data_IF_611421620491
#
_entry.id   IF_611421620491
#
_cell.length_a   1.000
_cell.length_b   1.000
_cell.length_c   1.000
_cell.angle_alpha   90.00
_cell.angle_beta   90.00
_cell.angle_gamma   90.00
#
_symmetry.space_group_name_H-M   'P 1'
#
loop_
_entity.id
_entity.type
_entity.pdbx_description
1 polymer ?
#
# COMPACT_ATOMS: atom_id res chain seq x y z
N UNK A 1 36.88 3.05 -9.85
CA UNK A 1 37.65 1.30 -9.25
C UNK A 1 37.84 0.29 -9.80
N UNK A 2 38.92 -0.77 -9.54
CA UNK A 2 39.63 -1.44 -10.38
C UNK A 2 39.00 -2.70 -10.05
N UNK A 3 38.37 -3.57 -11.24
CA UNK A 3 38.15 -4.82 -10.94
C UNK A 3 38.81 -5.85 -11.85
N UNK A 4 39.40 -6.91 -11.43
CA UNK A 4 39.76 -7.55 -11.81
C UNK A 4 39.24 -8.74 -12.81
N UNK A 5 39.68 -8.63 -14.18
CA UNK A 5 39.00 -8.85 -14.98
C UNK A 5 39.44 -10.15 -15.78
N UNK A 6 38.80 -11.26 -16.49
CA UNK A 6 39.38 -11.88 -16.84
C UNK A 6 38.84 -12.45 -18.25
N UNK A 7 39.43 -11.74 -19.57
CA UNK A 7 38.32 -11.59 -20.67
C UNK A 7 38.07 -13.23 -21.28
N UNK A 8 39.07 -14.41 -21.10
CA UNK A 8 38.68 -15.33 -21.41
C UNK A 8 37.46 -16.42 -20.92
N UNK A 9 37.25 -16.12 -19.51
CA UNK A 9 36.32 -16.92 -18.95
C UNK A 9 35.14 -15.66 -18.79
N UNK A 10 35.30 -14.57 -19.02
CA UNK A 10 34.33 -13.44 -19.00
C UNK A 10 33.66 -13.31 -17.15
N UNK A 11 34.68 -13.27 -16.53
CA UNK A 11 34.44 -13.42 -14.71
C UNK A 11 35.03 -12.66 -14.08
N UNK A 12 34.88 -11.77 -13.03
CA UNK A 12 35.69 -11.17 -12.17
C UNK A 12 36.87 -12.05 -11.33
N UNK A 13 38.26 -11.62 -11.09
CA UNK A 13 39.32 -12.34 -10.40
C UNK A 13 39.05 -11.43 -8.67
N UNK A 14 39.02 -12.61 -7.90
CA UNK A 14 39.04 -12.12 -6.92
C UNK A 14 40.00 -11.54 -6.56
N UNK A 15 41.22 -11.30 -6.93
CA UNK A 15 42.49 -10.83 -6.75
C UNK A 15 43.66 -10.76 -7.80
N UNK A 16 44.52 -10.05 -7.99
CA UNK A 16 45.32 -9.97 -9.05
C UNK A 16 46.02 -11.26 -9.85
N UNK A 17 46.49 -12.05 -8.69
CA UNK A 17 46.88 -13.36 -9.00
C UNK A 17 46.13 -14.29 -8.77
N UNK A 18 44.95 -14.61 -8.29
CA UNK A 18 44.27 -16.08 -7.98
C UNK A 18 44.03 -16.55 -9.07
N UNK A 19 43.41 -15.92 -10.36
CA UNK A 19 43.07 -16.72 -11.27
C UNK A 19 44.56 -17.44 -12.37
N UNK A 20 45.97 -17.08 -11.90
CA UNK A 20 46.85 -16.97 -12.59
C UNK A 20 46.96 -18.93 -11.61
N UNK A 21 46.69 -18.96 -10.46
CA UNK A 21 47.47 -20.12 -9.37
C UNK A 21 46.55 -21.38 -10.25
N UNK A 22 47.31 -22.88 -9.66
CA UNK A 22 46.73 -23.76 -10.14
C UNK A 22 45.24 -24.43 -9.16
N UNK A 23 44.26 -24.75 -10.10
CA UNK A 23 43.27 -25.77 -8.99
C UNK A 23 43.94 -26.85 -8.23
N UNK A 24 42.90 -26.78 -6.94
CA UNK A 24 43.40 -27.56 -6.08
C UNK A 24 42.97 -29.34 -6.61
N UNK A 25 44.22 -30.16 -6.32
CA UNK A 25 44.42 -31.40 -6.39
C UNK A 25 43.19 -32.05 -6.33
N UNK A 26 42.48 -33.13 -7.10
CA UNK A 26 41.36 -33.54 -6.80
C UNK A 26 41.17 -34.60 -5.91
N UNK A 27 42.38 -35.39 -5.91
CA UNK A 27 43.21 -36.46 -4.42
C UNK A 27 43.00 -35.26 -3.49
N UNK A 28 43.08 -34.50 -3.33
CA UNK A 28 43.08 -34.16 -2.03
C UNK A 28 41.79 -33.77 -1.43
N UNK A 29 40.96 -34.86 -0.50
CA UNK A 29 39.52 -34.60 0.25
C UNK A 29 39.08 -34.37 1.16
N UNK A 30 40.05 -34.20 1.71
CA UNK A 30 40.25 -34.13 3.73
C UNK A 30 39.10 -32.22 3.60
N UNK A 31 38.51 -32.44 4.25
CA UNK A 31 37.55 -31.19 4.79
C UNK A 31 37.49 -31.16 6.55
N UNK A 32 37.92 -29.91 7.10
CA UNK A 32 38.24 -28.37 6.86
C UNK A 32 39.94 -28.42 6.04
N UNK A 33 39.84 -27.62 5.58
CA UNK A 33 41.16 -28.07 5.10
C UNK A 33 42.27 -27.40 5.93
N UNK A 34 42.25 -26.60 6.41
CA UNK A 34 43.40 -25.91 7.45
C UNK A 34 42.93 -26.79 8.74
N UNK A 35 42.72 -27.41 8.76
CA UNK A 35 43.42 -28.50 10.25
C UNK A 35 43.70 -29.86 9.10
N UNK A 36 43.80 -29.98 8.08
CA UNK A 36 44.44 -30.82 7.18
C UNK A 36 45.96 -30.64 6.38
N UNK A 37 45.89 -29.53 6.16
CA UNK A 37 46.98 -29.06 4.63
C UNK A 37 46.97 -27.71 5.32
N UNK A 38 49.06 -27.62 5.29
CA UNK A 38 49.46 -26.28 5.77
C UNK A 38 48.99 -25.28 4.87
N UNK A 39 48.77 -24.13 6.08
CA UNK A 39 48.31 -22.44 4.31
C UNK A 39 48.76 -22.04 3.50
N UNK A 40 50.51 -22.17 3.82
CA UNK A 40 51.37 -21.72 2.82
C UNK A 40 50.95 -23.72 1.22
N UNK A 41 50.33 -24.34 1.65
CA UNK A 41 50.12 -25.45 0.49
C UNK A 41 48.56 -24.65 -0.06
N UNK A 42 47.80 -24.41 0.92
CA UNK A 42 46.19 -23.75 0.41
C UNK A 42 46.58 -22.86 -0.78
N UNK A 43 47.56 -21.70 -0.06
CA UNK A 43 47.33 -20.30 -0.73
C UNK A 43 47.83 -20.30 -2.45
N UNK A 44 48.27 -21.38 -2.54
CA UNK A 44 49.09 -21.86 -4.03
C UNK A 44 48.04 -21.89 -4.85
N UNK A 45 46.54 -22.33 -4.51
CA UNK A 45 45.54 -22.72 -5.60
C UNK A 45 44.14 -21.87 -5.03
N UNK A 46 43.51 -22.43 -6.36
CA UNK A 46 42.25 -21.55 -6.44
C UNK A 46 40.91 -22.36 -5.65
N UNK A 47 41.31 -21.87 -4.34
CA UNK A 47 40.48 -22.41 -3.41
C UNK A 47 39.88 -21.56 -2.36
N UNK A 48 38.51 -21.24 -1.80
CA UNK A 48 37.71 -20.77 -0.98
C UNK A 48 37.61 -21.45 -0.06
N UNK A 49 38.31 -20.61 1.42
CA UNK A 49 37.14 -21.03 2.56
C UNK A 49 35.79 -20.57 2.56
N UNK A 50 35.85 -19.88 2.13
CA UNK A 50 34.11 -19.08 2.16
C UNK A 50 33.83 -18.45 0.98
N UNK A 51 32.22 -17.49 1.19
CA UNK A 51 31.87 -16.90 0.21
C UNK A 51 32.83 -15.32 0.09
N UNK A 52 33.42 -15.45 -1.19
CA UNK A 52 34.20 -14.15 -1.23
C UNK A 52 33.60 -13.17 -2.15
N UNK A 53 33.73 -13.52 -3.15
CA UNK A 53 33.46 -13.04 -4.24
C UNK A 53 31.82 -13.11 -4.29
N UNK A 54 31.11 -14.09 -3.92
CA UNK A 54 29.87 -14.02 -4.05
C UNK A 54 29.25 -12.88 -3.46
N UNK A 55 29.94 -12.72 -1.95
CA UNK A 55 29.53 -11.85 -1.16
C UNK A 55 29.79 -10.26 -1.74
N UNK A 56 30.80 -9.90 -2.37
CA UNK A 56 30.93 -8.68 -3.36
C UNK A 56 30.04 -8.62 -4.23
N UNK A 57 29.60 -10.06 -5.23
CA UNK A 57 28.85 -9.39 -6.06
C UNK A 57 27.07 -9.05 -5.32
N UNK A 58 27.17 -9.64 -4.29
CA UNK A 58 25.96 -9.30 -3.61
C UNK A 58 25.78 -7.79 -2.95
N UNK A 59 27.09 -6.96 -2.93
CA UNK A 59 27.11 -5.83 -2.36
C UNK A 59 26.91 -5.07 -3.46
N UNK A 60 27.42 -5.00 -4.67
CA UNK A 60 27.85 -3.93 -5.62
C UNK A 60 26.78 -4.57 -6.33
N UNK A 61 26.24 -3.14 -6.88
CA UNK A 61 24.37 -3.02 -7.83
C UNK A 61 24.87 -3.55 -9.43
N UNK A 62 26.12 -2.86 -9.87
CA UNK A 62 25.99 -2.88 -10.75
C UNK A 62 27.22 -3.45 -11.72
N UNK A 63 27.13 -4.64 -11.42
CA UNK A 63 27.68 -5.93 -12.33
C UNK A 63 26.88 -6.03 -13.57
N UNK A 64 27.19 -6.33 -14.14
CA UNK A 64 26.40 -7.05 -15.38
C UNK A 64 26.47 -8.38 -15.03
N UNK A 65 24.83 -9.16 -15.44
CA UNK A 65 24.68 -9.76 -14.94
C UNK A 65 24.80 -11.16 -15.64
N UNK A 66 25.29 -11.43 -16.40
CA UNK A 66 25.94 -12.80 -17.05
C UNK A 66 27.51 -12.67 -16.57
N UNK A 67 28.51 -11.50 -16.14
CA UNK A 67 29.57 -11.60 -16.09
C UNK A 67 29.09 -12.04 -14.16
N UNK A 68 28.33 -11.61 -13.85
CA UNK A 68 28.12 -11.84 -12.12
C UNK A 68 27.63 -13.56 -11.76
N UNK A 69 26.75 -13.89 -12.70
CA UNK A 69 26.30 -15.13 -13.26
C UNK A 69 27.45 -16.34 -13.39
N UNK A 70 28.60 -15.95 -14.13
CA UNK A 70 29.78 -16.90 -14.69
C UNK A 70 31.02 -16.94 -13.79
N UNK A 71 31.22 -15.53 -13.10
CA UNK A 71 31.86 -15.15 -11.87
C UNK A 71 31.05 -16.43 -10.59
N UNK A 72 30.12 -15.81 -10.10
CA UNK A 72 29.67 -16.63 -9.21
C UNK A 72 30.14 -18.07 -9.47
N UNK A 73 29.05 -19.54 -10.36
CA UNK A 73 29.26 -20.52 -10.62
C UNK A 73 30.55 -20.99 -10.61
N UNK A 74 31.59 -20.01 -10.72
CA UNK A 74 32.89 -20.71 -11.07
C UNK A 74 33.46 -20.52 -9.13
N UNK A 75 33.51 -19.92 -8.45
CA UNK A 75 33.55 -19.56 -7.50
C UNK A 75 32.60 -20.46 -6.43
N UNK A 76 32.21 -20.73 -6.67
CA UNK A 76 30.78 -21.67 -6.19
C UNK A 76 31.51 -22.85 -6.41
N UNK A 77 32.06 -23.25 -7.44
CA UNK A 77 32.44 -24.73 -7.54
C UNK A 77 33.55 -24.86 -6.71
N UNK A 78 34.52 -23.98 -6.55
CA UNK A 78 35.91 -24.04 -5.56
C UNK A 78 35.61 -23.60 -4.23
N UNK A 79 34.73 -23.75 -3.90
CA UNK A 79 34.41 -22.89 -2.15
C UNK A 79 34.11 -24.39 -1.60
N UNK A 80 34.78 -24.05 -0.29
CA UNK A 80 34.69 -25.82 0.39
C UNK A 80 33.98 -25.21 1.29
N UNK A 81 33.16 -24.13 1.71
CA UNK A 81 32.11 -24.30 2.96
C UNK A 81 33.01 -23.86 4.39
N UNK A 82 34.05 -23.92 4.19
CA UNK A 82 34.96 -24.63 5.26
C UNK A 82 34.43 -23.59 6.62
N UNK A 83 33.32 -22.61 6.30
CA UNK A 83 33.57 -21.17 7.43
C UNK A 83 31.69 -21.18 7.27
N UNK A 84 31.09 -21.03 8.94
CA UNK A 84 29.53 -20.99 8.61
C UNK A 84 29.57 -19.56 8.50
N UNK A 85 29.79 -18.80 7.76
CA UNK A 85 29.62 -17.33 6.82
C UNK A 85 29.28 -17.93 5.68
N UNK A 86 29.82 -18.45 5.27
CA UNK A 86 29.42 -18.81 3.47
C UNK A 86 28.25 -18.97 3.44
N UNK A 87 27.36 -20.21 3.95
CA UNK A 87 26.27 -20.48 3.63
C UNK A 87 25.12 -19.53 3.49
N UNK A 88 25.24 -18.01 4.25
CA UNK A 88 24.24 -17.40 4.37
C UNK A 88 24.61 -15.80 3.38
N UNK A 89 25.70 -15.65 2.61
CA UNK A 89 26.75 -15.27 1.45
C UNK A 89 25.78 -15.35 0.29
N UNK A 90 26.09 -17.14 0.17
CA UNK A 90 25.69 -18.11 -1.19
C UNK A 90 24.53 -17.99 -1.57
N UNK A 91 23.55 -17.67 -0.18
CA UNK A 91 21.64 -17.90 -1.00
C UNK A 91 21.39 -16.11 -1.01
N UNK A 92 22.15 -15.12 -0.31
CA UNK A 92 21.99 -13.88 -0.86
C UNK A 92 22.07 -13.88 -2.13
N UNK A 93 22.96 -14.29 -3.15
CA UNK A 93 23.60 -13.98 -4.40
C UNK A 93 23.29 -15.22 -4.98
N UNK A 94 22.83 -16.48 -4.19
CA UNK A 94 21.70 -17.42 -5.49
C UNK A 94 20.15 -16.86 -5.09
N UNK A 95 19.88 -15.88 -4.23
CA UNK A 95 18.00 -15.85 -4.64
C UNK A 95 18.25 -14.49 -5.83
N UNK A 96 19.74 -13.54 -5.98
CA UNK A 96 19.59 -12.43 -7.00
C UNK A 96 19.81 -13.53 -8.55
N UNK A 97 20.06 -14.29 -8.14
CA UNK A 97 20.79 -15.34 -9.94
C UNK A 97 19.24 -16.13 -9.60
N UNK A 98 18.19 -15.85 -8.73
CA UNK A 98 16.91 -16.75 -8.80
C UNK A 98 17.51 -18.25 -9.30
N UNK A 99 18.36 -18.50 -7.83
CA UNK A 99 18.44 -20.33 -8.14
C UNK A 99 18.28 -20.59 -6.76
N UNK A 100 17.10 -21.03 -7.01
CA UNK A 100 15.91 -21.69 -6.73
C UNK A 100 16.83 -23.29 -5.37
N UNK A 101 17.39 -24.08 -6.34
CA UNK A 101 18.12 -25.35 -5.61
C UNK A 101 19.09 -24.50 -4.68
N UNK A 102 20.03 -24.22 -5.25
CA UNK A 102 21.24 -23.18 -4.48
C UNK A 102 20.89 -22.69 -3.52
N UNK A 103 20.11 -21.30 -3.46
CA UNK A 103 19.31 -20.96 -2.47
C UNK A 103 18.82 -21.92 -1.18
N UNK A 104 17.72 -23.01 -1.26
CA UNK A 104 17.36 -23.63 -0.31
C UNK A 104 18.37 -24.99 0.19
N UNK A 105 19.30 -25.26 -0.58
CA UNK A 105 20.32 -26.10 -0.39
C UNK A 105 21.00 -25.30 1.13
N UNK A 106 21.93 -24.22 0.65
CA UNK A 106 22.67 -23.62 1.84
C UNK A 106 21.73 -22.78 2.84
N UNK A 107 20.52 -22.35 2.76
CA UNK A 107 19.58 -22.23 3.86
C UNK A 107 19.41 -22.91 4.86
N UNK A 108 19.13 -24.46 4.19
CA UNK A 108 18.94 -25.78 5.06
C UNK A 108 20.53 -25.91 5.63
N UNK A 109 21.55 -25.94 4.84
CA UNK A 109 22.76 -26.21 5.19
C UNK A 109 23.36 -25.32 6.98
N UNK A 110 23.11 -23.57 6.77
CA UNK A 110 23.21 -22.64 7.67
C UNK A 110 22.22 -23.31 8.80
N UNK A 111 21.12 -23.00 8.72
CA UNK A 111 19.94 -22.90 9.57
C UNK A 111 20.13 -24.00 10.40
N UNK A 112 20.64 -25.60 10.22
CA UNK A 112 21.13 -26.43 10.89
C UNK A 112 22.63 -26.98 11.25
N UNK A 113 23.39 -25.66 11.12
CA UNK A 113 24.83 -25.68 11.82
C UNK A 113 24.88 -26.75 12.85
N UNK A 114 24.49 -25.38 13.73
CA UNK A 114 24.34 -25.62 15.66
C UNK A 114 23.11 -26.56 15.88
N UNK A 115 21.79 -26.90 15.40
CA UNK A 115 21.01 -27.79 15.91
C UNK A 115 21.63 -28.83 15.13
N UNK A 116 22.22 -29.56 14.50
CA UNK A 116 22.67 -30.56 14.36
C UNK A 116 24.13 -30.84 14.69
N UNK A 117 24.88 -30.13 14.85
CA UNK A 117 26.33 -30.12 15.11
C UNK A 117 26.99 -30.54 14.07
N UNK A 118 27.09 -29.68 12.50
CA UNK A 118 27.36 -30.06 11.69
C UNK A 118 28.94 -29.64 11.11
N UNK A 119 29.69 -28.60 12.13
CA UNK A 119 30.54 -28.42 12.44
C UNK A 119 31.57 -28.81 13.31
N UNK A 120 30.78 -29.77 14.35
CA UNK A 120 31.43 -31.16 15.36
C UNK A 120 32.18 -30.10 16.13
N UNK A 121 32.04 -28.89 16.47
CA UNK A 121 32.38 -27.47 17.44
C UNK A 121 31.26 -27.04 18.38
N UNK A 122 30.17 -27.54 17.95
CA UNK A 122 28.82 -26.71 18.86
C UNK A 122 29.38 -25.92 20.33
N UNK A 123 29.59 -27.21 20.83
CA UNK A 123 30.07 -27.26 22.34
C UNK A 123 31.06 -26.16 22.86
N UNK A 124 31.78 -25.59 21.94
CA UNK A 124 32.59 -24.64 21.42
C UNK A 124 32.45 -23.32 21.80
N UNK A 125 30.75 -23.22 21.48
CA UNK A 125 29.99 -21.67 21.28
C UNK A 125 29.30 -21.86 19.78
N UNK A 126 28.19 -21.09 20.23
CA UNK A 126 26.94 -20.90 19.20
C UNK A 126 27.87 -19.75 17.75
N UNK A 127 27.20 -19.99 16.83
CA UNK A 127 27.89 -19.85 15.28
C UNK A 127 27.01 -18.46 15.53
N UNK A 128 27.04 -17.29 16.23
CA UNK A 128 26.52 -16.22 15.93
C UNK A 128 26.00 -15.27 14.83
N UNK A 129 27.24 -15.69 13.98
CA UNK A 129 27.58 -15.00 12.46
C UNK A 129 26.54 -15.26 11.71
N UNK A 130 26.68 -17.44 11.61
CA UNK A 130 25.67 -17.58 11.13
C UNK A 130 24.56 -17.77 11.25
N UNK A 131 23.68 -17.39 12.90
CA UNK A 131 22.41 -17.24 13.29
C UNK A 131 22.08 -15.83 12.29
N UNK A 132 22.80 -15.04 12.63
CA UNK A 132 22.89 -13.63 12.04
C UNK A 132 22.58 -13.80 10.42
N UNK A 133 23.29 -14.39 9.94
CA UNK A 133 23.44 -14.29 8.59
C UNK A 133 22.31 -14.98 7.86
N UNK A 134 21.54 -16.56 8.50
CA UNK A 134 20.41 -17.01 8.43
C UNK A 134 19.43 -16.27 8.49
N UNK A 135 19.42 -15.24 9.57
CA UNK A 135 18.10 -14.35 9.19
C UNK A 135 18.32 -13.42 8.14
N UNK A 136 19.39 -13.03 7.62
CA UNK A 136 19.60 -12.14 6.31
C UNK A 136 18.92 -13.01 5.42
N UNK A 137 19.30 -13.94 4.78
CA UNK A 137 18.91 -15.08 4.05
C UNK A 137 17.34 -15.12 3.88
N UNK A 138 16.85 -14.94 5.01
CA UNK A 138 14.92 -14.66 5.11
C UNK A 138 15.01 -13.19 4.52
N UNK A 139 15.56 -12.14 4.97
CA UNK A 139 15.09 -10.74 4.78
C UNK A 139 15.28 -10.13 3.67
N UNK A 140 17.22 -10.22 3.50
CA UNK A 140 17.28 -9.98 2.22
C UNK A 140 17.55 -10.84 1.29
N UNK A 141 17.60 -11.82 1.33
CA UNK A 141 17.67 -13.27 0.31
C UNK A 141 16.45 -13.74 -0.38
N UNK A 142 15.32 -14.30 0.40
CA UNK A 142 14.31 -14.70 0.11
C UNK A 142 12.71 -13.41 -0.32
N UNK A 143 13.49 -12.74 1.00
CA UNK A 143 12.47 -11.21 1.24
C UNK A 143 13.05 -10.14 0.36
N UNK A 144 13.94 -10.39 -0.29
CA UNK A 144 14.32 -9.28 -1.33
C UNK A 144 14.78 -8.13 -0.74
N UNK A 145 14.77 -7.66 0.54
CA UNK A 145 14.60 -6.76 0.77
C UNK A 145 15.99 -6.03 0.52
N UNK A 146 16.29 -5.01 -0.19
CA UNK A 146 17.41 -3.92 -0.45
C UNK A 146 17.45 -2.35 -0.23
N UNK A 147 18.39 -2.08 0.36
CA UNK A 147 18.08 -0.64 0.80
C UNK A 147 18.97 0.55 -0.07
N UNK A 148 19.02 1.14 -0.75
CA UNK A 148 20.07 2.03 -1.55
C UNK A 148 19.27 3.22 -1.45
N UNK A 149 20.29 4.84 -2.55
CA UNK A 149 19.82 5.76 -2.35
C UNK A 149 18.39 5.97 -3.21
N UNK A 150 17.81 5.16 -3.39
CA UNK A 150 16.31 5.49 -3.92
C UNK A 150 15.19 5.31 -2.78
N UNK A 151 15.92 4.22 -1.49
CA UNK A 151 14.98 4.01 -0.73
C UNK A 151 14.77 2.94 -0.42
N UNK A 152 13.65 1.81 0.38
CA UNK A 152 13.67 0.61 0.43
C UNK A 152 13.29 -0.27 -0.77
N UNK A 153 13.66 -1.22 -1.30
CA UNK A 153 13.31 -2.01 -2.34
C UNK A 153 13.33 -3.91 -2.12
N UNK A 154 11.94 -3.86 -2.41
CA UNK A 154 11.84 -5.30 -2.15
C UNK A 154 12.01 -6.40 -3.30
N UNK A 155 11.95 -7.32 -3.71
CA UNK A 155 12.04 -8.15 -4.61
C UNK A 155 12.12 -9.23 -4.26
N UNK A 156 10.95 -9.97 -4.00
CA UNK A 156 10.75 -11.45 -3.10
C UNK A 156 11.31 -12.60 -4.34
N UNK A 157 12.21 -13.48 -3.69
CA UNK A 157 12.44 -14.99 -4.40
C UNK A 157 11.96 -16.08 -3.53
N UNK A 158 11.20 -16.79 -3.15
CA UNK A 158 10.94 -17.82 -2.54
C UNK A 158 11.24 -19.01 -3.56
N UNK A 159 12.26 -20.01 -2.68
CA UNK A 159 12.52 -21.40 -3.57
C UNK A 159 11.20 -22.55 -3.32
N UNK A 160 10.51 -23.03 -4.14
CA UNK A 160 8.77 -23.51 -3.85
C UNK A 160 8.90 -24.95 -2.81
N UNK A 161 10.53 -25.26 -2.18
CA UNK A 161 10.11 -26.23 -0.90
C UNK A 161 9.98 -25.39 0.17
N UNK A 162 10.05 -24.42 0.84
CA UNK A 162 9.59 -23.32 1.61
C UNK A 162 8.16 -23.19 1.59
N UNK A 163 6.98 -23.45 0.60
CA UNK A 163 5.80 -22.99 0.75
C UNK A 163 5.19 -21.51 0.82
N UNK A 164 5.79 -21.15 2.09
CA UNK A 164 5.50 -19.68 2.61
C UNK A 164 6.27 -19.17 3.70
N UNK A 165 6.33 -17.98 3.72
CA UNK A 165 7.59 -17.51 4.02
C UNK A 165 6.46 -15.78 4.84
N UNK A 166 6.78 -15.63 6.69
CA UNK A 166 5.81 -13.96 6.84
C UNK A 166 6.70 -13.93 7.56
N UNK A 167 7.30 -12.58 7.53
CA UNK A 167 8.42 -12.29 8.76
C UNK A 167 7.75 -10.52 9.09
N UNK A 168 8.13 -9.96 9.84
CA UNK A 168 8.06 -8.49 9.89
C UNK A 168 8.80 -7.77 10.00
N UNK A 169 9.24 -6.03 9.65
CA UNK A 169 10.64 -5.66 10.01
C UNK A 169 10.10 -4.02 10.14
N UNK A 170 11.46 -3.67 10.56
CA UNK A 170 11.13 -2.11 10.92
C UNK A 170 11.54 -1.05 9.93
N UNK A 171 10.62 -0.07 9.19
CA UNK A 171 11.02 1.14 8.27
C UNK A 171 10.98 2.07 8.70
N UNK A 172 12.46 2.87 9.57
CA UNK A 172 12.03 3.96 10.38
C UNK A 172 11.14 3.63 11.33
N UNK A 173 9.43 4.43 11.11
CA UNK A 173 8.75 4.40 12.13
C UNK A 173 7.83 3.36 11.95
N UNK A 174 7.66 3.09 10.92
CA UNK A 174 6.40 2.04 10.37
C UNK A 174 6.85 0.41 10.25
N UNK A 175 5.91 -0.54 11.31
CA UNK A 175 6.23 -1.83 11.07
C UNK A 175 5.40 -2.29 9.54
N UNK A 176 6.03 -3.05 9.00
CA UNK A 176 5.92 -3.80 7.82
C UNK A 176 5.87 -5.32 8.29
N UNK A 177 4.81 -6.16 7.48
CA UNK A 177 4.55 -7.58 7.65
C UNK A 177 4.84 -8.23 5.91
N UNK A 178 5.59 -8.46 5.72
CA UNK A 178 5.79 -9.51 4.22
C UNK A 178 5.20 -10.87 4.51
N UNK A 179 4.06 -11.50 4.11
CA UNK A 179 3.77 -12.57 3.23
C UNK A 179 4.24 -12.97 1.69
N UNK A 180 4.82 -13.77 1.72
CA UNK A 180 5.25 -14.42 0.48
C UNK A 180 4.36 -15.96 0.74
N UNK A 181 3.84 -16.17 -0.48
CA UNK A 181 3.36 -17.39 -0.60
C UNK A 181 3.25 -17.64 -2.65
N UNK A 182 4.04 -18.72 -2.78
CA UNK A 182 4.50 -19.19 -4.58
C UNK A 182 4.72 -17.78 -4.99
N UNK A 183 3.95 -17.39 -6.10
CA UNK A 183 4.26 -15.90 -6.45
C UNK A 183 3.63 -15.08 -5.96
N UNK A 184 2.67 -14.98 -4.58
CA UNK A 184 1.99 -13.80 -4.76
C UNK A 184 2.85 -13.46 -3.12
N UNK A 185 2.91 -12.32 -3.17
CA UNK A 185 3.29 -10.82 -2.50
C UNK A 185 1.97 -9.96 -1.68
N UNK A 186 1.79 -10.10 -0.30
CA UNK A 186 1.43 -9.22 0.55
C UNK A 186 1.67 -8.60 1.45
N UNK A 187 1.81 -7.11 1.31
CA UNK A 187 3.01 -6.53 2.37
C UNK A 187 1.90 -5.66 2.71
N UNK A 188 1.34 -5.41 4.17
CA UNK A 188 0.95 -4.73 5.10
C UNK A 188 1.74 -3.88 6.21
N UNK A 189 1.35 -2.62 6.25
CA UNK A 189 1.47 -1.48 7.26
C UNK A 189 0.79 -2.43 8.63
N UNK A 190 1.67 -2.44 9.63
CA UNK A 190 1.19 -3.37 10.94
C UNK A 190 0.75 -1.75 11.94
N UNK A 191 2.08 -0.82 12.22
CA UNK A 191 1.76 0.38 12.41
C UNK A 191 2.56 1.46 12.25
N UNK A 192 3.07 2.57 12.35
CA UNK A 192 3.25 4.26 12.31
C UNK A 192 2.96 4.22 10.35
N UNK A 193 3.51 5.79 9.94
CA UNK A 193 2.71 5.82 8.94
C UNK A 193 2.48 5.52 7.26
N UNK A 194 1.86 5.24 6.23
CA UNK A 194 2.56 4.96 5.28
C UNK A 194 3.91 4.65 4.79
N UNK A 195 4.13 4.01 3.85
CA UNK A 195 5.65 3.56 3.89
C UNK A 195 5.72 3.66 2.46
N UNK A 196 6.40 4.44 1.77
CA UNK A 196 6.51 4.55 0.28
C UNK A 196 8.11 3.55 -0.15
N UNK A 197 7.99 2.43 -0.90
CA UNK A 197 8.75 1.51 -1.39
C UNK A 197 8.97 0.86 -2.91
N UNK A 198 9.83 0.15 -3.50
CA UNK A 198 9.78 -0.52 -4.81
C UNK A 198 9.83 -1.91 -4.62
N UNK A 199 8.27 -1.89 -5.50
CA UNK A 199 8.04 -3.49 -5.21
C UNK A 199 8.58 -3.54 -6.53
N UNK A 200 9.37 -4.62 -7.03
CA UNK A 200 9.54 -5.48 -8.06
C UNK A 200 9.61 -4.45 -9.54
N UNK A 201 10.50 -3.11 -8.87
CA UNK A 201 10.58 -2.08 -10.17
C UNK A 201 9.66 -1.24 -10.26
N UNK A 202 8.06 -0.89 -9.17
CA UNK A 202 7.31 -0.29 -9.37
C UNK A 202 7.13 0.59 -8.08
N UNK A 203 7.11 1.58 -7.90
CA UNK A 203 6.55 2.27 -7.30
C UNK A 203 5.42 2.06 -6.09
N UNK A 204 5.36 1.63 -5.30
CA UNK A 204 3.98 1.56 -4.12
C UNK A 204 4.22 2.51 -3.02
N UNK A 205 3.04 2.67 -2.45
CA UNK A 205 2.33 3.38 -1.31
C UNK A 205 1.87 2.17 -0.28
N UNK A 206 2.72 1.66 0.75
CA UNK A 206 1.87 0.48 1.62
C UNK A 206 1.39 0.91 2.69
N UNK A 207 -0.09 0.47 3.04
CA UNK A 207 -0.73 1.22 4.56
C UNK A 207 -1.50 2.01 3.63
N UNK A 208 -1.37 2.92 2.65
CA UNK A 208 -1.73 4.31 2.21
C UNK A 208 -3.78 4.25 2.34
N UNK A 209 -4.28 4.99 3.17
CA UNK A 209 -5.80 5.12 3.68
C UNK A 209 -5.89 6.18 2.82
N UNK A 210 -7.91 6.46 2.50
CA UNK A 210 -8.57 7.52 2.59
C UNK A 210 -9.80 7.43 3.41
N UNK A 211 -9.90 9.00 3.43
CA UNK A 211 -11.70 9.22 4.29
C UNK A 211 -11.99 10.31 3.06
N UNK A 212 -13.41 9.55 2.86
CA UNK A 212 -14.33 10.17 1.79
C UNK A 212 -15.71 10.70 1.93
N UNK A 213 -15.36 12.17 2.48
CA UNK A 213 -16.86 12.97 3.05
C UNK A 213 -17.87 12.99 2.07
N UNK A 214 -18.79 13.19 2.28
CA UNK A 214 -20.01 13.86 2.18
C UNK A 214 -20.02 15.34 2.02
N UNK A 215 -20.31 16.16 1.95
CA UNK A 215 -20.38 17.35 1.55
C UNK A 215 -21.61 17.74 2.66
N UNK A 216 -23.17 17.53 2.37
CA UNK A 216 -23.83 18.29 2.76
C UNK A 216 -24.40 17.64 4.07
N UNK A 217 -24.57 18.06 5.22
CA UNK A 217 -24.78 17.42 6.65
C UNK A 217 -23.90 16.44 7.28
N UNK A 218 -22.47 16.56 6.28
CA UNK A 218 -21.39 15.88 7.39
C UNK A 218 -20.70 16.81 7.51
N UNK A 219 -20.02 17.77 6.69
CA UNK A 219 -18.58 19.31 6.95
C UNK A 219 -19.69 20.60 6.39
N UNK A 220 -21.19 20.41 6.85
CA UNK A 220 -21.29 22.12 6.12
C UNK A 220 -23.23 21.86 6.58
N UNK A 221 -23.82 22.61 7.04
CA UNK A 221 -25.24 22.35 7.03
C UNK A 221 -26.11 22.89 5.96
N UNK A 222 -25.89 22.05 4.49
CA UNK A 222 -26.50 22.37 3.65
C UNK A 222 -27.60 21.71 2.98
N UNK A 223 -28.10 20.53 3.94
CA UNK A 223 -28.99 19.40 3.46
C UNK A 223 -30.75 20.48 3.38
N UNK A 224 -30.79 21.07 4.53
CA UNK A 224 -31.98 21.88 4.54
C UNK A 224 -32.25 23.38 3.22
N UNK A 225 -31.50 23.71 3.01
CA UNK A 225 -30.96 24.23 1.56
C UNK A 225 -31.90 23.67 0.14
N UNK A 226 -31.49 22.36 -0.08
CA UNK A 226 -31.69 21.70 -1.07
C UNK A 226 -33.51 21.70 -0.76
N UNK A 227 -34.01 20.75 0.09
CA UNK A 227 -34.98 20.74 0.44
C UNK A 227 -36.32 21.90 0.39
N UNK A 228 -35.20 23.33 0.47
CA UNK A 228 -35.95 24.58 0.19
C UNK A 228 -36.74 25.00 -0.71
N UNK A 229 -35.10 24.63 -1.68
CA UNK A 229 -35.08 24.79 -3.08
C UNK A 229 -36.15 24.13 -4.35
N UNK A 230 -36.71 23.01 -3.05
CA UNK A 230 -37.21 21.89 -4.05
C UNK A 230 -39.27 22.69 -3.60
N UNK A 231 -39.24 22.72 -2.48
CA UNK A 231 -40.48 23.21 -2.08
C UNK A 231 -40.68 24.38 -2.35
N UNK A 232 -39.77 25.49 -2.71
CA UNK A 232 -40.03 26.60 -3.40
C UNK A 232 -40.08 26.41 -4.79
N UNK A 233 -39.77 25.27 -5.53
CA UNK A 233 -40.15 25.29 -7.01
C UNK A 233 -41.55 24.45 -7.10
N UNK A 234 -41.98 23.67 -6.10
CA UNK A 234 -43.15 23.04 -6.40
C UNK A 234 -44.53 23.81 -5.66
N UNK A 235 -44.26 24.78 -4.92
CA UNK A 235 -44.74 25.89 -4.56
C UNK A 235 -44.85 26.33 -6.05
N UNK A 236 -44.41 27.43 -6.51
CA UNK A 236 -44.61 27.59 -7.94
C UNK A 236 -45.18 27.20 -9.11
N UNK A 237 -45.50 25.56 -9.19
CA UNK A 237 -45.90 24.77 -9.69
C UNK A 237 -48.05 24.29 -9.41
N UNK A 238 -47.61 25.45 -8.13
CA UNK A 238 -49.20 24.89 -7.18
C UNK A 238 -49.36 23.75 -6.21
N UNK A 239 -48.10 23.11 -5.50
CA UNK A 239 -48.08 22.18 -5.04
C UNK A 239 -47.46 22.00 -3.44
N UNK A 240 -47.99 21.83 -2.29
CA UNK A 240 -46.86 21.87 -1.09
C UNK A 240 -45.99 20.79 -1.11
N UNK A 241 -44.78 20.46 -1.35
CA UNK A 241 -44.39 20.05 -0.66
C UNK A 241 -44.03 19.56 0.87
N UNK A 242 -44.71 18.05 1.41
CA UNK A 242 -44.62 18.06 2.68
C UNK A 242 -43.39 18.02 3.08
N UNK A 243 -43.16 18.06 4.72
CA UNK A 243 -41.85 18.09 5.59
C UNK A 243 -41.44 16.94 5.59
N UNK A 244 -42.33 15.82 5.92
CA UNK A 244 -41.55 14.34 5.64
C UNK A 244 -41.08 13.56 4.44
N UNK A 245 -41.21 14.43 3.21
CA UNK A 245 -40.71 14.17 2.11
C UNK A 245 -39.26 14.80 2.18
N UNK A 246 -38.38 15.51 3.19
CA UNK A 246 -37.33 16.27 3.39
C UNK A 246 -36.83 14.58 3.49
N UNK A 247 -36.70 13.47 4.04
CA UNK A 247 -35.24 12.44 4.16
C UNK A 247 -35.59 11.35 2.87
N UNK A 248 -36.65 11.80 1.73
CA UNK A 248 -36.32 11.09 0.84
C UNK A 248 -35.65 11.51 -0.54
N UNK A 249 -35.31 13.11 -0.16
CA UNK A 249 -34.62 13.59 -1.01
C UNK A 249 -32.51 14.13 -0.88
N UNK A 250 -32.81 13.62 0.47
CA UNK A 250 -31.83 13.56 1.44
C UNK A 250 -30.43 12.63 0.64
N UNK A 251 -29.33 13.32 0.32
CA UNK A 251 -28.52 12.27 -0.26
C UNK A 251 -28.41 11.93 -1.79
N UNK A 252 -29.43 11.95 -2.90
CA UNK A 252 -29.96 11.38 -3.63
C UNK A 252 -29.62 12.79 -4.85
N UNK A 253 -29.50 12.11 -6.23
CA UNK A 253 -29.09 13.56 -7.32
C UNK A 253 -30.33 14.17 -7.42
N UNK A 254 -29.79 15.23 -7.92
CA UNK A 254 -31.35 16.65 -8.43
C UNK A 254 -31.98 15.46 -9.36
N UNK A 255 -31.91 14.49 -10.67
CA UNK A 255 -32.69 14.19 -11.25
C UNK A 255 -33.68 13.26 -10.47
N UNK A 256 -32.99 12.17 -9.46
CA UNK A 256 -34.12 11.19 -8.99
C UNK A 256 -34.64 11.88 -7.82
N UNK A 257 -34.29 13.08 -7.15
CA UNK A 257 -35.06 13.92 -6.71
C UNK A 257 -36.20 14.68 -7.53
N UNK A 258 -36.30 14.98 -8.83
CA UNK A 258 -36.85 15.56 -9.46
C UNK A 258 -38.15 14.28 -9.65
N UNK A 259 -37.96 13.33 -9.70
CA UNK A 259 -38.45 12.25 -10.48
C UNK A 259 -39.60 11.50 -9.42
N UNK A 260 -38.55 11.45 -7.60
CA UNK A 260 -38.97 11.66 -6.76
C UNK A 260 -40.83 12.54 -6.35
N UNK A 261 -40.30 14.06 -7.07
CA UNK A 261 -41.56 14.73 -6.39
C UNK A 261 -42.46 14.65 -7.50
N UNK A 262 -42.31 14.64 -8.77
CA UNK A 262 -43.13 14.33 -9.99
C UNK A 262 -44.04 12.84 -9.94
N UNK A 263 -43.51 11.71 -9.62
CA UNK A 263 -44.24 10.64 -9.15
C UNK A 263 -45.11 10.99 -7.88
N UNK A 264 -44.90 11.43 -7.04
CA UNK A 264 -45.24 11.91 -5.42
C UNK A 264 -46.64 13.04 -6.00
N UNK A 265 -46.46 14.09 -6.91
CA UNK A 265 -47.80 14.56 -7.18
C UNK A 265 -48.51 13.96 -8.79
N UNK A 266 -47.87 12.78 -9.32
CA UNK A 266 -48.60 12.53 -10.40
C UNK A 266 -48.51 13.09 -11.68
N UNK A 267 -47.34 13.94 -11.98
CA UNK A 267 -47.11 14.97 -12.77
C UNK A 267 -46.22 14.06 -13.68
N UNK A 268 -46.62 14.24 -15.59
CA UNK A 268 -45.34 14.08 -15.93
C UNK A 268 -45.25 15.44 -17.22
N UNK A 269 -43.87 15.63 -17.03
CA UNK A 269 -43.39 16.72 -17.74
C UNK A 269 -42.51 15.92 -18.61
N UNK A 270 -42.11 16.68 -20.14
CA UNK A 270 -40.98 16.18 -21.08
C UNK A 270 -39.88 16.71 -20.15
N UNK A 271 -38.61 15.43 -20.83
CA UNK A 271 -37.32 15.63 -20.54
C UNK A 271 -36.91 16.78 -20.68
N UNK A 272 -37.47 17.67 -21.56
CA UNK A 272 -36.70 19.33 -21.92
C UNK A 272 -37.36 20.11 -20.65
N UNK A 273 -38.73 19.94 -19.97
CA UNK A 273 -39.49 20.83 -19.18
C UNK A 273 -38.79 20.40 -17.88
N UNK A 274 -38.24 18.82 -17.46
CA UNK A 274 -37.34 18.23 -16.00
C UNK A 274 -36.04 19.08 -15.68
N UNK A 275 -35.79 18.94 -17.07
CA UNK A 275 -34.75 20.12 -17.13
C UNK A 275 -34.24 21.25 -16.48
N UNK A 276 -35.30 21.96 -17.08
CA UNK A 276 -35.99 23.70 -17.04
C UNK A 276 -36.24 23.54 -15.13
N UNK A 277 -36.60 22.95 -14.59
CA UNK A 277 -37.58 22.67 -13.13
C UNK A 277 -36.29 22.55 -12.40
N UNK A 278 -34.97 21.55 -12.77
CA UNK A 278 -34.08 20.73 -11.88
C UNK A 278 -33.19 22.33 -12.07
N UNK A 279 -33.14 22.62 -13.18
CA UNK A 279 -32.12 24.34 -13.45
C UNK A 279 -32.77 25.55 -12.44
N UNK A 280 -33.79 25.53 -12.26
CA UNK A 280 -34.36 26.45 -11.66
C UNK A 280 -34.14 26.17 -9.95
N UNK A 281 -34.49 25.02 -9.29
CA UNK A 281 -34.62 24.22 -8.20
C UNK A 281 -33.07 24.96 -7.94
N UNK A 282 -31.75 24.54 -9.38
CA UNK A 282 -30.44 24.22 -8.87
C UNK A 282 -30.33 26.05 -8.59
N UNK A 283 -31.24 26.81 -9.37
CA UNK A 283 -30.82 28.75 -8.97
C UNK A 283 -30.79 28.85 -7.68
N UNK A 284 -32.45 28.49 -7.11
CA UNK A 284 -32.45 28.45 -5.29
C UNK A 284 -31.51 27.96 -4.69
N UNK A 285 -31.27 27.06 -4.83
CA UNK A 285 -29.76 26.47 -4.38
C UNK A 285 -28.56 27.36 -4.16
N UNK A 286 -28.02 27.54 -5.81
CA UNK A 286 -26.90 28.62 -5.53
C UNK A 286 -27.41 29.88 -4.84
N UNK A 287 -28.49 30.60 -5.15
CA UNK A 287 -29.23 31.82 -4.13
C UNK A 287 -28.45 31.57 -2.89
N UNK A 288 -29.45 30.44 -2.19
CA UNK A 288 -29.12 30.64 -0.96
C UNK A 288 -27.54 30.21 -0.04
N UNK A 289 -26.92 29.68 -1.14
CA UNK A 289 -25.29 29.10 -0.49
C UNK A 289 -24.91 30.15 -0.61
N UNK A 290 -24.92 31.41 -1.53
CA UNK A 290 -24.05 32.57 -2.27
C UNK A 290 -23.02 33.32 -0.79
N UNK A 291 -23.78 32.98 0.37
CA UNK A 291 -23.08 33.93 1.27
C UNK A 291 -22.33 32.94 2.28
N UNK A 292 -22.68 31.92 1.82
CA UNK A 292 -21.77 30.76 2.78
C UNK A 292 -19.77 30.97 2.91
N UNK A 293 -19.75 30.82 4.35
CA UNK A 293 -18.41 31.23 4.33
C UNK A 293 -17.34 30.00 4.94
N UNK A 294 -16.53 29.95 5.28
CA UNK A 294 -15.67 28.84 6.64
C UNK A 294 -16.37 29.24 7.92
N UNK A 295 -17.28 30.54 8.08
CA UNK A 295 -18.00 30.20 9.36
C UNK A 295 -19.51 29.26 8.92
N UNK A 296 -19.52 28.52 8.08
CA UNK A 296 -20.81 27.53 7.95
C UNK A 296 -20.21 26.20 8.08
N UNK A 297 -18.90 26.05 7.99
CA UNK A 297 -18.30 24.88 8.49
C UNK A 297 -19.23 24.27 9.70
N UNK A 298 -19.00 22.85 9.99
CA UNK A 298 -19.39 22.28 11.21
C UNK A 298 -18.27 22.53 12.22
N UNK A 299 -18.92 22.18 13.07
CA UNK A 299 -17.69 22.21 14.35
C UNK A 299 -16.60 21.02 14.17
N UNK A 300 -15.73 21.15 14.29
CA UNK A 300 -14.60 20.11 13.93
C UNK A 300 -14.56 19.60 12.95
N UNK A 301 -15.21 20.12 12.12
CA UNK A 301 -14.73 19.70 10.23
C UNK A 301 -13.45 20.18 9.88
N UNK A 302 -13.09 21.40 9.87
CA UNK A 302 -11.38 22.03 9.81
C UNK A 302 -10.60 20.90 10.36
N UNK A 303 -10.49 20.46 11.60
CA UNK A 303 -9.82 20.16 12.89
C UNK A 303 -9.43 18.87 12.12
N UNK A 304 -10.45 18.18 11.58
CA UNK A 304 -10.54 16.61 11.51
C UNK A 304 -9.74 16.74 9.62
N UNK A 305 -10.35 17.59 8.58
CA UNK A 305 -9.54 17.57 7.63
C UNK A 305 -8.12 17.88 7.33
N UNK A 306 -7.75 18.65 8.82
CA UNK A 306 -6.28 19.00 9.07
C UNK A 306 -5.78 17.81 9.24
N UNK A 307 -6.31 17.37 9.97
CA UNK A 307 -5.39 16.11 11.79
C UNK A 307 -5.31 14.71 10.63
N UNK A 308 -6.21 14.71 9.31
CA UNK A 308 -6.18 13.21 8.47
C UNK A 308 -5.35 14.00 7.65
N UNK A 309 -5.11 14.74 7.07
CA UNK A 309 -3.53 15.38 6.21
C UNK A 309 -2.54 14.82 6.90
N UNK A 310 -2.11 15.39 8.20
CA UNK A 310 -1.03 15.27 9.06
C UNK A 310 -0.59 14.05 9.11
N UNK A 311 -1.88 12.70 9.51
CA UNK A 311 -1.46 11.81 9.47
C UNK A 311 -1.22 10.93 8.16
N UNK A 312 -1.05 11.49 6.92
CA UNK A 312 -0.93 11.16 5.58
C UNK A 312 -1.92 10.69 4.72
N UNK A 313 -3.35 10.69 5.78
CA UNK A 313 -4.27 10.15 5.22
C UNK A 313 -4.67 10.86 3.35
N UNK A 314 -5.08 10.08 2.22
CA UNK A 314 -5.98 10.88 1.56
C UNK A 314 -7.39 11.22 1.61
N UNK A 315 -7.52 12.43 0.99
CA UNK A 315 -9.08 13.10 1.34
C UNK A 315 -9.76 13.37 0.10
N UNK A 316 -11.07 12.58 0.27
CA UNK A 316 -11.87 12.76 -1.08
C UNK A 316 -13.46 13.30 -0.74
N UNK A 317 -13.70 13.92 -1.44
CA UNK A 317 -14.98 14.67 -1.49
C UNK A 317 -16.11 13.62 -2.36
N UNK A 318 -17.07 12.96 -1.95
CA UNK A 318 -18.12 12.26 -2.90
C UNK A 318 -19.57 12.88 -2.49
N UNK A 319 -19.87 14.13 -2.82
CA UNK A 319 -21.37 14.79 -3.20
C UNK A 319 -22.31 14.63 -4.32
N UNK A 320 -23.75 14.01 -4.40
CA UNK A 320 -24.01 14.02 -5.33
C UNK A 320 -24.66 15.84 -5.93
N UNK A 321 -24.28 16.28 -5.39
CA UNK A 321 -24.61 18.03 -5.52
C UNK A 321 -23.23 18.47 -7.22
N UNK A 322 -23.72 18.93 -7.94
CA UNK A 322 -22.65 19.52 -9.23
C UNK A 322 -22.16 21.10 -8.57
N UNK A 323 -22.42 21.32 -7.32
CA UNK A 323 -22.39 22.20 -6.87
C UNK A 323 -21.09 22.50 -6.10
N UNK A 324 -20.85 21.44 -5.43
CA UNK A 324 -19.85 21.11 -4.21
C UNK A 324 -18.71 21.73 -4.70
N UNK A 325 -17.80 21.42 -5.32
CA UNK A 325 -16.95 22.23 -5.62
C UNK A 325 -16.62 23.54 -5.48
N UNK A 326 -17.61 24.14 -5.77
CA UNK A 326 -18.16 25.81 -5.27
C UNK A 326 -17.96 26.14 -4.39
N UNK A 327 -19.23 24.99 -3.56
CA UNK A 327 -19.26 25.35 -2.20
C UNK A 327 -18.07 24.61 -1.25
N UNK A 328 -16.96 24.24 -1.69
CA UNK A 328 -15.72 23.88 -0.40
C UNK A 328 -14.93 24.90 -1.12
N UNK A 329 -14.95 25.53 -1.79
CA UNK A 329 -14.22 26.62 -2.40
C UNK A 329 -14.05 27.99 -1.95
N UNK A 330 -15.86 28.25 -1.74
CA UNK A 330 -16.37 29.31 -0.39
C UNK A 330 -16.23 29.18 0.90
N UNK A 331 -16.01 27.63 1.61
CA UNK A 331 -15.58 27.48 2.18
C UNK A 331 -14.42 27.35 2.54
N UNK A 332 -13.60 27.80 2.07
CA UNK A 332 -12.05 27.85 2.13
C UNK A 332 -11.48 26.71 2.75
N UNK A 333 -12.18 24.99 1.94
CA UNK A 333 -11.39 24.03 2.40
C UNK A 333 -11.17 23.32 1.55
N UNK A 334 -11.28 23.61 -0.16
CA UNK A 334 -10.77 22.98 -1.41
C UNK A 334 -9.66 22.22 -1.09
N UNK A 335 -8.24 22.90 -0.74
CA UNK A 335 -7.30 22.52 -0.65
C UNK A 335 -6.61 20.82 0.52
N UNK A 336 -8.01 20.98 0.67
CA UNK A 336 -7.59 19.38 1.79
C UNK A 336 -7.99 18.39 1.24
N UNK A 337 -8.82 18.54 -0.09
CA UNK A 337 -9.26 17.34 -1.17
C UNK A 337 -8.07 16.81 -2.00
N UNK A 338 -7.56 15.41 -1.89
CA UNK A 338 -7.05 15.26 -3.25
C UNK A 338 -7.48 14.80 -4.35
N UNK A 339 -8.96 14.52 -3.89
CA UNK A 339 -9.86 14.03 -5.35
C UNK A 339 -11.39 14.70 -4.85
N UNK A 340 -11.89 15.38 -5.69
CA UNK A 340 -13.39 15.79 -5.57
C UNK A 340 -14.24 14.96 -7.42
N UNK A 341 -15.17 14.87 -6.29
CA UNK A 341 -16.11 13.80 -7.42
C UNK A 341 -17.01 14.50 -8.00
N UNK A 342 -17.15 14.54 -9.77
CA UNK A 342 -18.50 15.00 -10.37
C UNK A 342 -18.95 14.08 -10.52
N UNK A 343 -20.63 14.08 -10.31
CA UNK A 343 -21.61 13.34 -10.55
C UNK A 343 -21.71 13.00 -12.18
N UNK A 344 -20.97 13.91 -12.88
CA UNK A 344 -21.06 13.52 -14.37
C UNK A 344 -19.87 11.97 -14.58
N UNK A 345 -19.49 11.87 -13.82
CA UNK A 345 -18.49 10.77 -13.88
C UNK A 345 -18.51 9.49 -14.09
N UNK A 346 -20.29 9.39 -13.25
CA UNK A 346 -20.60 7.79 -13.22
C UNK A 346 -21.91 8.16 -13.77
N UNK A 347 -22.95 7.00 -13.94
CA UNK A 347 -23.90 6.40 -14.85
C UNK A 347 -24.67 6.76 -13.53
N UNK A 348 -24.50 5.80 -12.26
CA UNK A 348 -25.81 5.83 -10.97
C UNK A 348 -25.03 6.49 -10.15
N UNK A 349 -25.85 7.29 -9.08
CA UNK A 349 -25.36 8.11 -7.86
C UNK A 349 -26.00 6.91 -6.87
N UNK A 350 -25.76 7.55 -5.84
CA UNK A 350 -26.24 7.29 -4.17
C UNK A 350 -27.81 6.43 -4.68
N UNK A 351 -27.95 5.57 -4.11
CA UNK A 351 -27.28 4.65 -3.39
C UNK A 351 -26.19 3.50 -4.04
N UNK A 352 -26.08 3.50 -5.71
CA UNK A 352 -25.18 2.46 -6.12
C UNK A 352 -23.89 3.16 -5.41
N UNK A 353 -22.86 2.29 -5.64
CA UNK A 353 -21.30 2.09 -5.42
C UNK A 353 -20.77 2.97 -6.31
N UNK A 354 -21.03 3.35 -6.81
CA UNK A 354 -20.13 3.85 -8.46
C UNK A 354 -19.29 5.17 -8.01
N UNK A 355 -19.92 6.11 -7.29
CA UNK A 355 -19.27 7.13 -6.56
C UNK A 355 -17.99 7.06 -6.21
N UNK A 356 -18.37 6.09 -4.75
CA UNK A 356 -17.41 5.93 -3.77
C UNK A 356 -16.40 5.07 -5.05
N UNK A 357 -16.93 3.88 -5.47
CA UNK A 357 -15.62 2.82 -6.25
C UNK A 357 -15.35 4.09 -7.30
N UNK A 358 -15.47 5.02 -7.57
CA UNK A 358 -14.23 6.02 -8.52
C UNK A 358 -13.80 6.99 -7.60
N UNK A 359 -14.49 7.26 -6.49
CA UNK A 359 -13.64 8.35 -5.70
C UNK A 359 -12.14 7.23 -5.40
N UNK A 360 -12.02 5.94 -5.06
CA UNK A 360 -11.24 4.83 -4.15
C UNK A 360 -9.88 4.70 -5.91
N UNK A 361 -10.66 4.46 -6.53
CA UNK A 361 -9.93 4.58 -7.85
C UNK A 361 -8.99 5.77 -8.59
N UNK A 362 -9.29 6.51 -8.30
CA UNK A 362 -8.75 7.65 -8.57
C UNK A 362 -8.18 8.44 -7.59
N UNK A 363 -8.24 7.76 -6.27
CA UNK A 363 -6.95 7.58 -5.36
C UNK A 363 -5.95 6.60 -4.95
N UNK A 364 -6.33 5.55 -6.32
CA UNK A 364 -5.17 4.84 -6.42
C UNK A 364 -5.37 3.54 -5.42
N UNK A 365 -6.75 3.46 -4.54
CA UNK A 365 -6.35 2.63 -3.22
C UNK A 365 -7.77 1.58 -3.48
N UNK A 366 -7.77 0.81 -3.18
CA UNK A 366 -8.67 -0.61 -2.80
C UNK A 366 -10.04 0.26 -2.06
N UNK A 367 -11.10 -0.45 -2.37
CA UNK A 367 -12.15 -0.25 -1.23
C UNK A 367 -12.20 -0.29 0.38
N UNK A 368 -11.23 -1.33 0.29
CA UNK A 368 -10.75 -1.96 1.96
C UNK A 368 -10.32 -0.97 2.79
N UNK A 369 -9.40 0.01 1.86
CA UNK A 369 -8.49 1.18 2.44
C UNK A 369 -9.40 2.24 2.32
N UNK A 370 -10.67 2.26 2.24
CA UNK A 370 -11.12 3.87 2.06
C UNK A 370 -12.60 3.65 3.18
N UNK A 371 -12.86 4.81 3.78
CA UNK A 371 -13.88 5.10 4.93
C UNK A 371 -14.39 6.02 4.39
N UNK A 372 -16.05 5.75 4.00
CA UNK A 372 -16.61 6.82 3.84
C UNK A 372 -17.69 7.18 5.05
N UNK A 373 -17.92 8.57 4.69
CA UNK A 373 -18.76 9.41 6.11
C UNK A 373 -19.52 9.95 5.37
N UNK A 374 -21.02 9.56 6.00
CA UNK A 374 -22.69 10.42 5.30
C UNK A 374 -23.64 10.74 6.49
N UNK A 375 -23.92 11.00 5.73
CA UNK A 375 -24.87 11.98 6.81
C UNK A 375 -26.78 11.08 6.69
N UNK A 376 -26.66 10.24 5.47
CA UNK A 376 -28.04 9.36 4.89
C UNK A 376 -27.92 8.15 4.50
N UNK A 377 -29.46 7.53 4.65
CA UNK A 377 -29.40 6.34 4.11
C UNK A 377 -28.59 5.77 2.85
N UNK A 378 -28.83 6.71 1.81
CA UNK A 378 -28.74 6.01 0.44
C UNK A 378 -27.34 6.17 0.52
N UNK A 379 -26.23 7.17 0.86
CA UNK A 379 -25.18 7.02 0.99
C UNK A 379 -24.50 5.98 2.06
N UNK A 380 -24.93 6.09 2.88
CA UNK A 380 -24.47 4.60 3.90
C UNK A 380 -24.46 3.11 2.86
N UNK A 381 -25.48 3.27 2.25
CA UNK A 381 -26.08 2.14 1.52
C UNK A 381 -24.56 2.14 0.06
N UNK A 382 -24.61 3.15 -0.18
CA UNK A 382 -23.55 3.19 -1.21
C UNK A 382 -22.03 2.91 -1.04
N UNK A 383 -21.91 3.46 0.04
CA UNK A 383 -20.47 2.79 0.33
C UNK A 383 -20.67 1.47 1.29
N UNK A 384 -21.46 0.83 1.55
CA UNK A 384 -21.71 -0.50 1.88
C UNK A 384 -21.35 -0.98 1.02
N UNK A 385 -22.16 -0.86 -0.52
CA UNK A 385 -22.19 -1.37 -1.51
C UNK A 385 -20.94 -1.51 -2.27
N UNK A 386 -19.76 -0.47 -1.89
CA UNK A 386 -18.64 0.13 -2.59
C UNK A 386 -17.22 -1.38 -1.84
N UNK A 387 -17.85 -2.09 -0.87
CA UNK A 387 -16.90 -2.46 0.01
C UNK A 387 -16.26 -2.05 0.81
N UNK A 388 -16.62 -0.06 1.96
CA UNK A 388 -15.81 -0.01 2.28
C UNK A 388 -16.53 0.59 3.59
N UNK A 389 -15.90 1.13 4.66
CA UNK A 389 -16.09 1.45 6.15
C UNK A 389 -17.03 2.19 5.86
N UNK A 390 -18.28 2.14 7.10
CA UNK A 390 -19.41 3.59 6.76
C UNK A 390 -19.32 4.22 7.87
N UNK A 391 -18.95 5.32 8.03
CA UNK A 391 -19.78 6.17 9.26
C UNK A 391 -20.74 7.18 8.94
N UNK A 392 -21.97 6.69 9.72
CA UNK A 392 -22.87 7.77 9.96
C UNK A 392 -22.80 8.97 10.23
N UNK A 393 -23.25 10.24 10.35
CA UNK A 393 -23.22 11.15 11.15
C UNK A 393 -25.03 12.18 11.36
N UNK A 394 -25.33 12.59 12.28
CA UNK A 394 -26.12 12.91 13.12
C UNK A 394 -27.58 11.64 13.40
N UNK A 395 -29.07 12.03 13.57
CA UNK A 395 -29.30 11.70 14.32
C UNK A 395 -30.70 10.48 13.33
N UNK A 396 -30.57 10.60 12.13
CA UNK A 396 -31.35 10.22 11.21
C UNK A 396 -31.01 8.82 10.79
N UNK A 397 -32.17 7.66 10.41
CA UNK A 397 -31.95 6.31 10.10
C UNK A 397 -30.63 6.00 9.31
N UNK A 398 -29.59 5.89 9.82
CA UNK A 398 -28.59 5.44 9.58
C UNK A 398 -28.08 3.68 9.52
N UNK A 399 -28.91 3.48 9.60
CA UNK A 399 -29.25 1.68 9.09
C UNK A 399 -28.09 1.32 8.17
N UNK A 400 -26.97 -0.07 8.64
CA UNK A 400 -25.87 -0.25 7.99
C UNK A 400 -24.60 0.67 8.37
N UNK A 401 -24.37 1.75 8.52
CA UNK A 401 -23.11 2.30 9.11
C UNK A 401 -22.37 1.22 10.33
N UNK A 402 -21.29 1.31 9.76
CA UNK A 402 -20.41 0.19 10.94
C UNK A 402 -20.26 1.14 12.52
N UNK A 403 -20.31 2.70 12.40
CA UNK A 403 -20.72 3.73 13.56
C UNK A 403 -21.24 4.61 12.99
N UNK A 404 -22.03 4.95 14.23
CA UNK A 404 -23.01 6.71 13.80
C UNK A 404 -22.61 7.29 15.42
N UNK A 405 -22.45 8.91 14.62
CA UNK A 405 -22.18 9.76 15.70
C UNK A 405 -23.15 11.16 15.19
N UNK A 406 -22.81 12.04 16.18
CA UNK A 406 -23.61 13.01 16.51
C UNK A 406 -23.57 13.87 15.49
N UNK A 407 -21.98 14.22 15.84
CA UNK A 407 -21.01 15.16 14.82
C UNK A 407 -20.08 14.56 14.09
N UNK A 408 -19.72 15.20 13.33
CA UNK A 408 -18.09 15.33 12.93
C UNK A 408 -16.83 15.18 13.86
N UNK A 409 -17.39 15.99 14.81
CA UNK A 409 -16.40 16.05 16.26
C UNK A 409 -16.37 14.85 16.72
N UNK A 410 -17.84 14.25 16.94
CA UNK A 410 -17.64 13.36 18.12
C UNK A 410 -16.93 11.69 17.10
N UNK A 411 -17.34 12.20 15.68
CA UNK A 411 -16.95 10.80 14.92
C UNK A 411 -15.21 10.92 14.64
N UNK A 412 -14.03 12.05 14.66
CA UNK A 412 -12.89 12.45 14.65
C UNK A 412 -12.03 11.50 15.54
N UNK A 413 -12.37 11.08 16.74
CA UNK A 413 -11.36 10.19 17.09
C UNK A 413 -11.55 8.55 16.85
N UNK A 414 -12.70 7.94 16.45
CA UNK A 414 -12.92 7.03 15.99
C UNK A 414 -12.12 7.19 13.97
N UNK A 415 -12.38 8.15 13.02
CA UNK A 415 -12.03 8.37 12.31
C UNK A 415 -10.06 8.34 12.00
N UNK A 416 -9.60 8.81 13.35
CA UNK A 416 -8.30 8.97 13.46
C UNK A 416 -7.46 7.77 13.87
N UNK A 417 -8.59 7.00 14.38
CA UNK A 417 -8.21 5.40 15.42
C UNK A 417 -8.12 4.60 14.00
N UNK A 418 -9.49 4.35 12.99
CA UNK A 418 -9.29 3.71 11.88
C UNK A 418 -7.78 4.36 11.27
N UNK A 419 -7.03 4.76 10.97
CA UNK A 419 -6.33 4.82 9.87
C UNK A 419 -4.59 4.29 10.44
N UNK A 420 -4.89 3.82 12.12
CA UNK A 420 -3.81 3.23 12.97
C UNK A 420 -3.95 2.00 12.49
N UNK A 421 -5.22 1.24 12.19
CA UNK A 421 -5.48 -0.39 11.95
C UNK A 421 -4.97 -0.71 10.92
#
# INVERSE_FOLDING_TARGET
>A
MVYVYDEERGILGQDASFLSKSLWPEENDKRPLLLHYHPLTIYRYQILKQADTALALYLVPDVDEEVMRRSFYYYEKINTHDSTLSPSATVLLACRLRDADLAYKYFIEGAYIDLKDRSKNTANGLHMANIGGTLLAVLSGFGGININEFGLHIDPFVPGQFGRIRFRFTWYDSVLEVFLADNDIDIKRVSGPPVELVLRGENIIVGQKAVLFDLDGVLTGTSDNHYQGWKRMTKELGYDLPEEFRGRLRGISRPAALQEILDYFGLEYSEEEKQELANRKNNYYIESISAFTSANLYPGALEILTALRDRGAKIGLVSASRNAAQLIDSLGIREYFDYIFDPAETLRGKPYPDPFLKAAEMLSLSPGDCLGVEDAKAGIQSIKSAGMTAVGIGKDDLSGADAVFDTIKDASSYLLDWLEV
#
